data_IF_774258790131
#
_entry.id   IF_774258790131
#
_cell.length_a   1.000
_cell.length_b   1.000
_cell.length_c   1.000
_cell.angle_alpha   90.00
_cell.angle_beta   90.00
_cell.angle_gamma   90.00
#
_symmetry.space_group_name_H-M   'P 1'
#
loop_
_entity.id
_entity.type
_entity.pdbx_description
1 polymer ?
#
# COMPACT_ATOMS: atom_id res chain seq x y z
N UNK A 1 -7.07 14.01 5.87
CA UNK A 1 -6.55 15.04 6.91
C UNK A 1 -7.73 16.12 7.27
N UNK A 2 -8.14 16.58 8.74
CA UNK A 2 -9.34 16.95 9.01
C UNK A 2 -9.47 18.73 8.17
N UNK A 3 -8.21 19.31 8.06
CA UNK A 3 -7.84 20.40 7.83
C UNK A 3 -8.94 20.74 5.92
N UNK A 4 -8.63 20.00 5.33
CA UNK A 4 -8.96 19.77 3.99
C UNK A 4 -10.66 19.91 3.86
N UNK A 5 -11.03 19.46 4.79
CA UNK A 5 -12.43 19.26 4.18
C UNK A 5 -13.26 20.92 4.68
N UNK A 6 -12.49 21.49 5.22
CA UNK A 6 -12.80 23.34 5.51
C UNK A 6 -12.44 24.04 4.07
N UNK A 7 -11.87 23.57 3.09
CA UNK A 7 -11.05 24.63 2.17
C UNK A 7 -12.15 24.69 0.92
N UNK A 8 -12.60 25.96 0.62
CA UNK A 8 -13.92 26.38 -0.24
C UNK A 8 -12.87 26.10 -1.59
N UNK A 9 -12.91 25.48 -1.90
CA UNK A 9 -12.26 24.81 -3.07
C UNK A 9 -11.30 23.89 -3.92
N UNK A 10 -11.30 22.84 -4.79
CA UNK A 10 -10.33 22.36 -4.94
C UNK A 10 -8.86 22.93 -5.22
N UNK A 11 -8.65 24.17 -5.66
CA UNK A 11 -7.53 24.72 -5.73
C UNK A 11 -6.67 25.02 -4.18
N UNK A 12 -7.81 25.74 -3.15
CA UNK A 12 -7.97 25.90 -2.14
C UNK A 12 -6.93 24.48 -1.20
N UNK A 13 -7.45 23.47 -1.76
CA UNK A 13 -6.91 22.05 -1.02
C UNK A 13 -5.58 21.72 -1.84
N UNK A 14 -5.47 22.04 -2.82
CA UNK A 14 -4.51 22.01 -3.66
C UNK A 14 -3.00 22.84 -2.95
N UNK A 15 -3.33 23.84 -2.55
CA UNK A 15 -2.52 24.38 -1.73
C UNK A 15 -2.41 24.43 -0.70
N UNK A 16 -3.15 23.72 -0.29
CA UNK A 16 -2.91 23.32 1.39
C UNK A 16 -2.16 21.94 1.45
N UNK A 17 -2.13 21.28 0.60
CA UNK A 17 -1.57 20.22 0.70
C UNK A 17 -0.40 20.34 0.26
N UNK A 18 -0.05 21.81 -0.75
CA UNK A 18 1.48 21.74 -0.66
C UNK A 18 2.33 22.56 0.61
N UNK A 19 1.52 23.19 0.37
CA UNK A 19 2.22 23.83 2.07
C UNK A 19 2.30 22.56 3.45
N UNK A 20 1.55 21.81 3.56
CA UNK A 20 1.88 20.77 4.67
C UNK A 20 2.88 19.97 4.09
N UNK A 21 2.80 19.90 2.68
CA UNK A 21 4.49 18.95 2.38
C UNK A 21 4.88 20.07 2.20
N UNK A 22 5.50 20.92 2.06
CA UNK A 22 6.62 21.77 2.68
C UNK A 22 7.00 22.06 3.95
N UNK A 23 5.73 22.02 4.86
CA UNK A 23 5.87 22.42 6.30
C UNK A 23 6.65 20.99 6.54
N UNK A 24 5.48 19.82 7.03
CA UNK A 24 5.97 18.49 7.68
C UNK A 24 6.47 17.92 7.14
N UNK A 25 6.93 17.55 5.97
CA UNK A 25 7.70 16.81 5.01
C UNK A 25 8.90 17.31 5.22
N UNK A 26 9.04 18.47 4.46
CA UNK A 26 10.13 19.09 4.48
C UNK A 26 11.13 19.93 5.56
N UNK A 27 10.27 20.06 6.70
CA UNK A 27 11.05 20.94 7.50
C UNK A 27 11.29 19.96 9.02
N UNK A 28 10.27 18.66 9.61
CA UNK A 28 10.19 17.64 9.99
C UNK A 28 11.26 16.83 9.85
N UNK A 29 10.94 15.90 9.02
CA UNK A 29 11.65 14.65 8.28
C UNK A 29 12.83 15.28 7.65
N UNK A 30 12.92 16.43 7.07
CA UNK A 30 14.51 16.76 6.36
C UNK A 30 15.67 17.02 7.71
N UNK A 31 14.90 17.38 9.05
CA UNK A 31 16.07 18.03 10.42
C UNK A 31 16.45 16.61 10.78
N UNK A 32 15.83 15.57 10.39
CA UNK A 32 16.77 13.91 10.69
C UNK A 32 17.84 13.86 9.53
N UNK A 33 18.04 14.38 8.48
CA UNK A 33 18.74 13.90 6.96
C UNK A 33 19.62 14.49 7.36
N UNK A 34 20.56 14.25 6.63
CA UNK A 34 22.16 14.77 6.92
C UNK A 34 21.90 15.40 6.04
N UNK A 35 22.52 17.02 5.74
CA UNK A 35 22.24 18.06 5.06
C UNK A 35 22.76 18.18 3.45
N UNK A 36 23.76 17.37 3.61
CA UNK A 36 24.57 17.27 2.37
C UNK A 36 23.74 15.99 1.53
N UNK A 37 22.35 15.39 1.63
CA UNK A 37 21.55 14.34 1.63
C UNK A 37 20.51 14.85 1.45
N UNK A 38 19.91 15.62 1.30
CA UNK A 38 18.60 16.60 1.02
C UNK A 38 18.70 16.25 -0.32
N UNK A 39 18.70 16.81 -0.96
CA UNK A 39 18.86 16.73 -2.46
C UNK A 39 18.52 15.44 -2.84
N UNK A 40 18.97 14.31 -2.82
CA UNK A 40 19.07 13.01 -2.90
C UNK A 40 17.64 12.43 -2.05
N UNK A 41 17.07 13.00 -0.85
CA UNK A 41 16.25 12.44 0.16
C UNK A 41 15.09 13.07 -0.72
N UNK A 42 15.19 14.42 -1.10
CA UNK A 42 13.51 14.63 -2.01
C UNK A 42 13.35 13.84 -3.32
N UNK A 43 14.26 13.62 -4.04
CA UNK A 43 13.90 12.52 -5.48
C UNK A 43 14.32 11.39 -5.32
N UNK A 44 14.45 10.39 -3.62
CA UNK A 44 14.19 9.39 -2.81
C UNK A 44 12.04 9.32 -3.08
N UNK A 45 11.77 10.64 -2.30
CA UNK A 45 10.50 10.70 -1.78
C UNK A 45 9.54 10.96 -3.10
N UNK A 46 9.87 11.51 -3.96
CA UNK A 46 9.45 11.69 -5.42
C UNK A 46 9.23 10.22 -5.96
N UNK A 47 10.09 9.50 -6.34
CA UNK A 47 10.27 8.11 -6.66
C UNK A 47 9.29 7.02 -6.22
N UNK A 48 9.26 7.24 -4.36
CA UNK A 48 8.03 6.71 -3.54
C UNK A 48 7.18 7.55 -3.95
N UNK A 49 6.52 8.44 -4.37
CA UNK A 49 5.13 8.65 -4.47
C UNK A 49 5.23 7.83 -6.06
N UNK A 50 5.43 7.90 -6.97
CA UNK A 50 5.56 7.57 -8.21
C UNK A 50 5.57 6.04 -8.26
N UNK A 51 5.99 5.69 -7.42
CA UNK A 51 6.08 3.64 -7.17
C UNK A 51 5.67 2.76 -6.13
N UNK A 52 4.01 3.36 -5.73
CA UNK A 52 3.38 3.44 -4.80
C UNK A 52 2.77 1.52 -4.63
N UNK A 53 3.40 0.69 -3.51
CA UNK A 53 2.62 -0.35 -4.08
C UNK A 53 3.67 -1.71 -4.47
N UNK A 54 4.73 -0.63 -5.41
CA UNK A 54 6.19 -1.46 -6.23
C UNK A 54 6.64 -1.82 -5.12
N UNK A 55 7.42 -2.86 -5.56
CA UNK A 55 8.94 -3.91 -4.77
C UNK A 55 9.69 -2.84 -4.56
N UNK A 56 10.00 -2.32 -3.39
CA UNK A 56 11.86 -1.78 -3.41
C UNK A 56 12.81 -2.47 -3.43
N UNK A 57 13.53 -2.09 -4.36
CA UNK A 57 14.86 -2.16 -4.67
C UNK A 57 16.05 -1.47 -3.64
N UNK A 58 16.56 -1.41 -2.64
CA UNK A 58 17.59 -0.40 -2.24
C UNK A 58 18.79 -0.11 -3.19
N UNK A 59 19.17 -1.19 -4.09
CA UNK A 59 19.96 -1.15 -4.93
C UNK A 59 19.51 -0.03 -6.32
N UNK A 60 18.59 -0.46 -6.53
CA UNK A 60 17.68 0.39 -7.48
C UNK A 60 17.43 1.83 -7.30
N UNK A 61 17.18 2.33 -5.72
CA UNK A 61 16.75 3.37 -5.68
C UNK A 61 18.16 4.25 -5.25
N UNK A 62 19.41 3.40 -4.34
CA UNK A 62 20.51 4.16 -4.54
C UNK A 62 21.31 4.21 -5.37
N UNK A 63 21.02 3.70 -6.85
CA UNK A 63 21.61 4.23 -7.66
C UNK A 63 20.95 5.37 -8.40
N UNK A 64 19.43 5.51 -8.55
CA UNK A 64 18.92 6.39 -9.62
C UNK A 64 19.05 8.06 -8.08
N UNK A 65 19.27 8.02 -7.04
CA UNK A 65 19.41 9.24 -6.30
C UNK A 65 21.02 9.22 -5.82
N UNK A 66 21.90 8.58 -6.37
CA UNK A 66 22.91 8.58 -5.94
C UNK A 66 23.77 8.47 -4.46
N UNK A 67 22.46 7.69 -3.65
CA UNK A 67 23.64 7.51 -2.75
C UNK A 67 23.83 5.52 -2.36
N UNK A 68 24.10 5.28 -0.88
CA UNK A 68 23.86 3.86 -0.87
C UNK A 68 22.88 3.44 -0.59
N UNK A 69 22.96 1.51 -0.88
CA UNK A 69 21.80 0.99 0.05
C UNK A 69 21.29 0.99 1.27
N UNK A 70 22.73 1.39 2.15
CA UNK A 70 22.42 1.51 3.39
C UNK A 70 21.84 3.07 3.90
N UNK A 71 22.34 4.31 3.02
CA UNK A 71 22.00 5.23 3.34
C UNK A 71 20.09 5.00 2.56
N UNK A 72 20.13 4.66 1.88
CA UNK A 72 18.50 4.30 1.26
C UNK A 72 17.47 3.39 2.51
N UNK A 73 18.42 2.83 3.17
CA UNK A 73 17.11 1.97 4.24
C UNK A 73 17.08 2.95 5.55
N UNK A 74 18.27 3.45 5.60
CA UNK A 74 18.16 4.64 6.99
C UNK A 74 16.96 5.94 6.54
N UNK A 75 17.04 5.73 4.91
CA UNK A 75 15.88 7.05 5.03
C UNK A 75 14.62 6.82 5.14
N UNK A 76 14.02 5.46 4.33
CA UNK A 76 13.18 4.31 4.70
C UNK A 76 12.69 4.41 5.65
N UNK A 77 13.84 4.02 6.72
CA UNK A 77 13.26 3.86 8.11
C UNK A 77 12.71 4.73 9.01
N UNK A 78 13.55 6.46 8.50
CA UNK A 78 12.95 7.57 9.06
C UNK A 78 12.08 8.31 8.26
N UNK A 79 11.64 7.96 7.31
CA UNK A 79 9.64 7.56 7.02
C UNK A 79 8.64 7.11 7.39
N UNK A 80 9.12 5.73 8.06
CA UNK A 80 8.15 5.12 8.51
C UNK A 80 7.99 5.36 9.85
N UNK A 81 9.13 5.85 10.68
CA UNK A 81 9.10 6.29 12.12
C UNK A 81 8.46 7.83 11.72
N UNK A 82 8.10 8.57 11.08
CA UNK A 82 7.76 9.67 10.88
C UNK A 82 6.22 9.53 10.19
N UNK A 83 6.18 8.72 10.07
CA UNK A 83 4.51 8.24 9.53
C UNK A 83 4.53 8.55 7.90
N UNK A 84 5.56 8.80 7.32
CA UNK A 84 5.45 9.47 6.11
C UNK A 84 5.01 8.62 5.11
N UNK A 85 5.44 7.30 5.11
CA UNK A 85 5.80 5.78 4.77
C UNK A 85 5.71 4.70 5.33
N UNK A 86 4.78 4.07 4.78
CA UNK A 86 4.43 2.88 5.36
C UNK A 86 4.91 1.34 4.84
N UNK A 87 5.74 0.96 5.05
CA UNK A 87 6.89 -0.29 4.41
C UNK A 87 6.11 -1.22 5.00
N UNK A 88 5.44 -1.97 3.84
CA UNK A 88 4.28 -3.87 3.92
C UNK A 88 5.26 -4.54 3.32
N UNK A 89 5.50 -5.21 4.66
CA UNK A 89 6.44 -6.29 4.06
C UNK A 89 5.61 -7.61 3.93
N UNK A 90 6.80 -8.83 3.00
CA UNK A 90 6.02 -9.84 2.54
C UNK A 90 5.58 -10.51 3.81
N UNK A 91 4.81 -11.72 3.28
CA UNK A 91 4.13 -12.64 4.28
C UNK A 91 4.92 -13.84 4.17
N UNK A 92 5.57 -15.03 4.98
CA UNK A 92 5.49 -16.11 4.47
C UNK A 92 5.43 -16.94 5.92
N UNK A 93 4.97 -17.98 5.66
CA UNK A 93 5.00 -18.96 6.93
C UNK A 93 6.01 -19.98 5.85
N UNK A 94 7.15 -20.18 7.20
CA UNK A 94 8.39 -20.59 6.37
C UNK A 94 8.54 -21.05 5.68
N UNK A 95 10.14 -20.55 5.58
CA UNK A 95 11.12 -20.35 3.95
C UNK A 95 12.40 -19.39 4.35
N UNK A 96 13.70 -19.94 4.28
CA UNK A 96 14.17 -18.87 4.60
C UNK A 96 14.85 -18.32 3.53
N UNK A 97 15.03 -17.14 3.45
CA UNK A 97 15.19 -16.02 2.64
C UNK A 97 14.84 -15.05 1.98
N UNK A 98 15.48 -14.27 0.83
CA UNK A 98 14.86 -13.09 0.57
C UNK A 98 13.14 -12.25 0.14
N UNK A 99 12.71 -13.40 0.24
CA UNK A 99 11.28 -13.12 0.06
C UNK A 99 10.43 -12.36 1.59
N UNK A 100 11.61 -13.02 2.45
CA UNK A 100 11.00 -12.26 3.68
C UNK A 100 11.38 -11.15 3.98
N UNK A 101 12.40 -10.76 3.25
CA UNK A 101 13.02 -9.26 3.26
C UNK A 101 12.01 -8.23 2.55
N UNK A 102 11.40 -8.80 1.38
CA UNK A 102 11.16 -8.15 0.34
C UNK A 102 9.91 -7.01 0.87
N UNK A 103 9.80 -6.02 0.52
CA UNK A 103 8.86 -4.99 1.06
C UNK A 103 8.59 -3.59 -0.28
N UNK A 104 6.82 -3.33 0.11
CA UNK A 104 6.37 -2.52 -0.72
C UNK A 104 6.58 -1.01 0.05
N UNK A 105 6.30 0.23 -0.29
CA UNK A 105 6.13 1.23 0.13
C UNK A 105 5.42 2.18 -0.08
N UNK A 106 4.37 2.33 0.77
CA UNK A 106 3.24 3.51 0.06
C UNK A 106 2.95 4.81 1.12
N UNK A 107 2.87 6.03 0.60
CA UNK A 107 2.71 7.13 1.12
C UNK A 107 1.57 6.60 2.10
N UNK A 108 1.07 8.03 3.43
CA UNK A 108 0.77 7.72 4.74
C UNK A 108 -1.05 8.72 3.68
N UNK A 109 -0.76 9.55 2.42
CA UNK A 109 -1.96 10.34 2.26
C UNK A 109 -2.18 10.32 0.47
N UNK A 110 -3.25 9.88 -0.29
CA UNK A 110 -3.21 9.87 -1.43
C UNK A 110 -2.88 11.66 -1.82
N UNK A 111 -3.95 12.53 -1.22
CA UNK A 111 -3.38 13.96 -1.38
C UNK A 111 -2.17 14.30 -1.68
N UNK A 112 -1.20 14.42 -0.39
CA UNK A 112 0.08 14.93 -0.34
C UNK A 112 0.85 13.81 -1.69
N UNK A 113 0.70 12.67 -1.57
CA UNK A 113 1.36 11.64 -2.94
C UNK A 113 1.01 12.71 -4.02
N UNK A 114 -0.03 13.12 -3.95
CA UNK A 114 -0.44 14.07 -5.68
C UNK A 114 -0.30 15.28 -5.87
N UNK A 115 0.27 15.86 -4.47
CA UNK A 115 0.92 16.87 -4.69
C UNK A 115 2.27 17.23 -5.26
N UNK A 116 2.92 16.23 -4.42
CA UNK A 116 4.05 15.87 -4.52
C UNK A 116 4.58 15.30 -6.53
N UNK A 117 3.23 14.58 -6.82
CA UNK A 117 3.52 14.61 -8.39
C UNK A 117 2.58 15.77 -8.73
N UNK A 118 2.19 16.72 -8.66
CA UNK A 118 1.64 17.58 -8.87
C UNK A 118 0.13 17.06 -10.01
N UNK A 119 -0.36 16.27 -9.79
CA UNK A 119 -0.92 15.66 -10.74
C UNK A 119 -2.55 14.65 -9.89
N UNK A 120 -3.69 16.27 -10.14
CA UNK A 120 -4.57 15.94 -9.18
C UNK A 120 -5.98 15.68 -10.23
N UNK A 121 -5.53 15.04 -11.39
CA UNK A 121 -6.19 14.39 -12.41
C UNK A 121 -7.15 13.48 -11.67
N UNK A 122 -8.52 13.28 -12.33
CA UNK A 122 -9.74 12.25 -12.16
C UNK A 122 -9.06 11.29 -12.41
N UNK A 123 -9.29 10.31 -11.08
CA UNK A 123 -8.95 8.69 -11.39
C UNK A 123 -9.22 8.29 -12.75
N UNK A 124 -10.25 8.40 -13.65
CA UNK A 124 -9.97 7.89 -14.50
C UNK A 124 -9.29 8.47 -16.05
N UNK A 125 -8.78 7.17 -16.40
CA UNK A 125 -7.37 7.93 -18.01
C UNK A 125 -5.98 8.23 -17.12
N UNK A 126 -5.96 7.88 -15.75
CA UNK A 126 -5.23 7.85 -15.25
C UNK A 126 -4.22 6.35 -15.51
N UNK A 127 -2.60 6.39 -15.48
CA UNK A 127 -1.94 5.10 -15.61
C UNK A 127 -2.01 4.70 -14.59
N UNK A 128 -1.52 5.73 -12.93
CA UNK A 128 -1.70 4.60 -11.73
C UNK A 128 -2.49 4.50 -11.21
N UNK A 129 -3.90 4.63 -11.71
CA UNK A 129 -5.35 4.35 -10.73
C UNK A 129 -5.27 2.74 -10.51
N UNK A 130 -4.37 1.94 -10.59
CA UNK A 130 -4.45 1.05 -9.93
C UNK A 130 -3.71 1.23 -8.48
N UNK A 131 -2.76 1.58 -8.84
CA UNK A 131 -1.34 1.80 -7.56
C UNK A 131 -2.11 2.83 -6.51
N UNK A 132 -3.41 4.31 -6.97
CA UNK A 132 -3.98 4.61 -6.23
C UNK A 132 -5.47 3.94 -5.74
N UNK A 133 -6.18 3.21 -5.94
CA UNK A 133 -6.89 2.47 -5.32
C UNK A 133 -6.16 1.09 -4.02
N UNK A 134 -4.92 0.10 -4.70
CA UNK A 134 -4.37 -0.08 -3.95
C UNK A 134 -4.16 0.53 -2.44
N UNK A 135 -3.32 1.78 -3.26
CA UNK A 135 -2.88 2.70 -1.46
C UNK A 135 -4.48 3.33 -1.05
N UNK A 136 -5.28 3.44 -1.52
CA UNK A 136 -6.52 3.67 -1.10
C UNK A 136 -7.20 2.36 0.35
N UNK A 137 -6.99 1.19 -0.26
CA UNK A 137 -7.08 0.02 0.42
C UNK A 137 -6.50 -0.28 1.84
N UNK A 138 -5.23 0.28 1.53
CA UNK A 138 -4.06 0.18 2.17
C UNK A 138 -4.16 0.95 3.49
N UNK A 139 -4.96 2.03 3.33
CA UNK A 139 -4.63 3.40 4.19
C UNK A 139 -6.37 3.01 4.72
N UNK A 140 -6.79 2.48 4.17
CA UNK A 140 -8.01 1.61 5.39
C UNK A 140 -8.06 0.76 6.06
N UNK A 141 -7.21 -0.43 5.96
CA UNK A 141 -6.77 -1.18 6.46
C UNK A 141 -6.09 -1.42 7.07
N UNK A 142 -5.28 0.04 7.56
CA UNK A 142 -4.31 0.28 8.43
C UNK A 142 -4.99 0.91 9.53
N UNK A 143 -5.78 1.77 9.34
CA UNK A 143 -6.72 2.61 10.02
C UNK A 143 -8.03 1.91 11.01
N UNK A 144 -7.97 0.41 10.63
CA UNK A 144 -8.39 -0.48 11.44
C UNK A 144 -8.17 -1.98 12.17
N UNK A 145 -6.94 -1.33 12.01
CA UNK A 145 -5.58 -2.62 12.80
C UNK A 145 -5.98 -2.22 14.27
N UNK A 146 -5.92 -3.94 14.86
CA UNK A 146 -6.01 -4.25 15.90
C UNK A 146 -4.67 -4.67 16.70
N UNK A 147 -4.99 -4.65 17.77
CA UNK A 147 -3.53 -5.65 18.49
C UNK A 147 -2.97 -6.97 17.97
N UNK A 148 -4.12 -7.36 17.73
CA UNK A 148 -4.03 -8.77 17.07
C UNK A 148 -4.05 -9.04 15.87
N UNK A 149 -4.30 -7.96 15.25
CA UNK A 149 -4.35 -7.99 13.77
C UNK A 149 -2.33 -6.82 13.35
N UNK A 150 -2.26 -7.85 12.17
CA UNK A 150 -1.27 -7.45 11.00
C UNK A 150 -1.10 -6.95 10.02
N UNK A 151 -0.77 -6.44 9.40
CA UNK A 151 -1.01 -5.96 7.48
C UNK A 151 0.57 -6.44 6.83
N UNK A 152 0.11 -7.36 5.79
CA UNK A 152 1.22 -7.95 5.30
C UNK A 152 0.95 -7.54 3.60
N UNK A 153 1.30 -8.27 2.52
CA UNK A 153 1.37 -9.14 1.42
C UNK A 153 2.09 -9.98 1.06
N UNK A 154 1.61 -10.58 -0.05
CA UNK A 154 2.10 -12.13 -0.15
C UNK A 154 2.68 -12.38 -1.82
N UNK A 155 3.82 -12.71 -1.43
CA UNK A 155 4.67 -13.20 -2.83
C UNK A 155 5.22 -14.67 -3.13
N UNK A 156 4.79 -15.26 -3.35
CA UNK A 156 5.99 -16.63 -4.28
C UNK A 156 7.06 -16.47 -4.82
N UNK A 157 8.32 -17.52 -5.29
CA UNK A 157 8.92 -17.54 -6.00
C UNK A 157 8.95 -17.41 -7.39
N UNK A 158 7.37 -17.93 -7.98
CA UNK A 158 7.32 -17.68 -9.39
C UNK A 158 6.49 -16.12 -9.48
N UNK A 159 6.74 -15.41 -8.52
CA UNK A 159 6.34 -13.85 -8.83
C UNK A 159 4.65 -13.94 -8.79
N UNK A 160 4.11 -14.67 -8.36
CA UNK A 160 2.48 -14.45 -8.30
C UNK A 160 2.56 -13.73 -6.74
N UNK A 161 1.01 -12.56 -7.01
CA UNK A 161 1.23 -11.95 -5.89
C UNK A 161 -0.07 -12.19 -5.25
N UNK A 162 -0.25 -11.43 -3.93
CA UNK A 162 -1.56 -11.31 -3.30
C UNK A 162 -1.36 -9.75 -2.52
N UNK A 163 -2.24 -8.99 -2.72
CA UNK A 163 -1.88 -7.38 -2.77
C UNK A 163 -1.81 -7.27 -1.14
N UNK A 164 -2.75 -7.54 -0.30
CA UNK A 164 -2.35 -7.55 1.21
C UNK A 164 -3.26 -8.67 1.70
N UNK A 165 -2.86 -9.23 2.85
CA UNK A 165 -2.43 -10.18 3.72
C UNK A 165 -2.79 -9.59 4.93
N UNK A 166 -4.33 -9.54 5.60
CA UNK A 166 -4.86 -9.18 7.09
C UNK A 166 -4.69 -10.32 7.70
N UNK A 167 -3.96 -10.38 8.89
CA UNK A 167 -3.48 -11.58 10.12
C UNK A 167 -4.19 -11.10 11.14
N UNK A 168 -4.95 -11.99 11.61
CA UNK A 168 -5.53 -12.10 12.82
C UNK A 168 -5.26 -13.30 13.70
N UNK A 169 -4.84 -12.88 14.39
CA UNK A 169 -4.09 -13.90 15.85
C UNK A 169 -3.35 -14.81 14.63
N UNK A 170 -2.60 -14.59 13.78
CA UNK A 170 -1.56 -15.90 12.47
C UNK A 170 -2.80 -15.98 12.05
N UNK A 171 -4.07 -15.81 11.57
CA UNK A 171 -4.78 -17.02 10.32
C UNK A 171 -4.95 -15.45 9.19
N UNK A 172 -3.92 -15.91 8.26
CA UNK A 172 -3.90 -15.14 6.73
C UNK A 172 -5.45 -15.09 6.33
N UNK A 173 -5.94 -13.68 6.22
CA UNK A 173 -6.91 -13.24 5.42
C UNK A 173 -6.83 -12.64 3.94
N UNK A 174 -6.66 -13.26 2.48
CA UNK A 174 -5.86 -12.86 1.43
C UNK A 174 -6.96 -11.95 0.84
N UNK A 175 -6.47 -10.46 0.25
CA UNK A 175 -7.51 -9.60 -0.40
C UNK A 175 -6.78 -8.50 -1.16
N UNK A 176 -7.08 -9.15 -2.72
CA UNK A 176 -6.75 -8.56 -3.94
C UNK A 176 -7.73 -7.01 -4.15
N UNK A 177 -6.71 -6.47 -4.87
CA UNK A 177 -7.49 -5.11 -5.65
C UNK A 177 -7.91 -5.58 -7.05
N UNK A 178 -8.48 -5.28 -7.52
CA UNK A 178 -8.91 -5.19 -9.33
C UNK A 178 -9.39 -3.99 -9.32
N UNK A 179 -9.22 -2.64 -10.57
CA UNK A 179 -10.18 -2.05 -11.05
C UNK A 179 -11.16 -2.51 -11.71
N UNK A 180 -11.68 -3.25 -12.27
CA UNK A 180 -12.92 -4.18 -12.88
C UNK A 180 -12.56 -5.57 -12.77
N UNK A 181 -13.72 -6.34 -12.54
CA UNK A 181 -13.37 -8.09 -12.70
C UNK A 181 -14.75 -8.29 -13.20
N UNK A 182 -14.93 -9.56 -14.22
CA UNK A 182 -16.06 -10.53 -14.36
C UNK A 182 -16.14 -11.55 -13.53
N UNK A 183 -15.88 -11.35 -12.05
CA UNK A 183 -15.80 -12.95 -11.20
C UNK A 183 -14.45 -13.46 -11.35
N UNK A 184 -13.59 -13.27 -12.38
CA UNK A 184 -12.43 -14.08 -12.42
C UNK A 184 -11.96 -14.20 -11.10
N UNK A 185 -11.10 -15.38 -10.67
CA UNK A 185 -10.53 -15.78 -9.63
C UNK A 185 -8.99 -14.79 -9.54
N UNK A 186 -8.57 -14.25 -9.19
CA UNK A 186 -6.92 -13.92 -8.99
C UNK A 186 -6.48 -15.12 -9.54
N UNK A 187 -5.35 -15.31 -9.88
CA UNK A 187 -4.67 -16.04 -10.05
C UNK A 187 -3.26 -16.63 -9.05
N UNK A 188 -3.44 -16.16 -8.08
CA UNK A 188 -2.41 -15.91 -6.60
C UNK A 188 -3.42 -16.49 -5.66
N UNK A 189 -4.22 -16.54 -5.81
CA UNK A 189 -5.26 -17.29 -4.87
C UNK A 189 -5.62 -18.77 -4.44
N UNK A 190 -5.24 -19.65 -5.91
CA UNK A 190 -5.34 -21.33 -5.49
C UNK A 190 -4.13 -21.55 -4.95
N UNK A 191 -2.77 -20.68 -5.54
CA UNK A 191 -1.65 -21.10 -4.61
C UNK A 191 -2.21 -20.97 -3.18
N UNK A 192 -2.00 -19.43 -2.66
CA UNK A 192 -2.37 -19.15 -1.71
C UNK A 192 -3.27 -20.32 -0.85
N UNK A 193 -3.91 -20.54 -1.50
CA UNK A 193 -5.02 -21.36 -0.26
C UNK A 193 -4.17 -22.28 -0.29
N UNK A 194 -3.74 -22.97 -1.02
CA UNK A 194 -2.87 -24.51 -0.99
C UNK A 194 -1.98 -24.49 -0.13
N UNK A 195 -1.18 -22.99 0.10
CA UNK A 195 -0.22 -22.96 1.37
C UNK A 195 -0.68 -22.66 2.27
N UNK A 196 -1.52 -21.79 2.30
CA UNK A 196 -2.35 -21.44 3.88
C UNK A 196 -3.93 -22.39 3.85
N UNK A 197 -4.42 -23.32 3.99
CA UNK A 197 -5.68 -23.80 3.82
C UNK A 197 -6.37 -23.35 5.19
N UNK A 198 -5.74 -22.57 6.24
CA UNK A 198 -6.54 -21.92 7.38
C UNK A 198 -7.00 -20.61 6.52
N UNK A 199 -6.55 -20.10 5.77
CA UNK A 199 -7.35 -19.21 5.47
C UNK A 199 -8.77 -18.96 5.49
N UNK A 200 -9.21 -18.03 6.15
CA UNK A 200 -10.69 -18.86 6.03
C UNK A 200 -11.81 -17.90 4.83
N UNK A 201 -11.11 -17.45 4.58
CA UNK A 201 -12.15 -16.60 2.61
C UNK A 201 -10.98 -15.85 2.15
N UNK A 202 -11.27 -15.32 0.75
CA UNK A 202 -10.75 -14.30 0.47
C UNK A 202 -11.32 -13.31 0.27
N UNK A 203 -11.01 -11.98 -0.28
CA UNK A 203 -11.52 -11.00 -0.72
C UNK A 203 -11.41 -10.21 -1.72
N UNK A 204 -12.01 -9.87 -3.17
CA UNK A 204 -11.75 -9.08 -4.23
C UNK A 204 -12.36 -7.74 -4.30
N UNK A 205 -11.40 -6.36 -3.63
CA UNK A 205 -12.28 -5.70 -3.98
C UNK A 205 -12.26 -5.04 -5.44
N UNK A 206 -12.88 -4.29 -6.35
CA UNK A 206 -13.19 -3.95 -7.62
C UNK A 206 -14.28 -2.54 -7.60
N UNK A 207 -14.08 -2.35 -8.63
CA UNK A 207 -15.12 -0.98 -8.90
C UNK A 207 -17.12 -1.60 -8.40
N UNK A 208 -17.42 -2.52 -9.10
CA UNK A 208 -18.71 -2.41 -8.78
C UNK A 208 -19.51 -4.40 -8.76
N UNK A 209 -18.45 -5.20 -9.18
CA UNK A 209 -18.87 -6.11 -9.13
C UNK A 209 -18.97 -7.29 -7.75
N UNK A 210 -20.05 -7.70 -7.77
CA UNK A 210 -20.50 -8.28 -6.19
C UNK A 210 -21.43 -9.47 -6.58
N UNK A 211 -20.31 -10.42 -5.79
CA UNK A 211 -20.79 -12.23 -6.29
C UNK A 211 -19.82 -12.61 -4.76
N UNK A 212 -20.57 -13.69 -4.36
CA UNK A 212 -19.80 -14.88 -3.59
C UNK A 212 -19.44 -15.96 -4.07
N UNK A 213 -18.30 -16.46 -4.30
CA UNK A 213 -18.35 -18.09 -5.67
C UNK A 213 -16.92 -18.99 -4.36
N UNK A 214 -17.07 -19.49 -4.95
CA UNK A 214 -16.11 -20.88 -3.88
C UNK A 214 -14.80 -21.08 -4.76
N UNK A 215 -13.64 -21.25 -4.49
CA UNK A 215 -12.38 -21.98 -4.59
C UNK A 215 -11.87 -22.75 -3.79
N UNK A 216 -11.67 -23.93 -4.23
CA UNK A 216 -11.06 -25.45 -3.26
C UNK A 216 -11.59 -25.07 -1.49
N UNK A 217 -13.14 -25.09 -1.72
CA UNK A 217 -13.61 -24.89 -0.67
C UNK A 217 -13.52 -23.47 0.02
N UNK A 218 -13.26 -22.67 -0.38
CA UNK A 218 -12.56 -21.43 0.13
C UNK A 218 -13.95 -20.27 -0.59
N UNK A 219 -14.37 -19.80 0.84
CA UNK A 219 -15.37 -18.63 0.03
C UNK A 219 -14.50 -17.24 -0.63
N UNK A 220 -14.69 -16.94 -1.85
CA UNK A 220 -14.06 -15.23 -1.98
C UNK A 220 -14.70 -14.63 -2.60
N UNK A 221 -15.15 -13.67 -1.84
CA UNK A 221 -16.37 -11.96 -1.68
C UNK A 221 -15.29 -11.35 -2.60
N UNK A 222 -16.54 -11.37 -4.20
CA UNK A 222 -16.29 -10.22 -4.69
C UNK A 222 -17.10 -8.78 -3.96
N UNK A 223 -16.40 -7.74 -3.53
CA UNK A 223 -17.31 -6.79 -3.29
C UNK A 223 -16.66 -5.21 -4.00
N UNK A 224 -17.59 -4.28 -4.19
CA UNK A 224 -17.02 -3.03 -4.12
C UNK A 224 -16.33 -2.61 -3.33
N UNK A 225 -15.51 -1.72 -3.17
CA UNK A 225 -14.46 -0.96 -2.65
C UNK A 225 -15.09 -0.41 -1.38
N UNK A 226 -16.20 0.10 -1.43
CA UNK A 226 -16.95 0.63 -0.23
C UNK A 226 -17.39 -0.33 0.53
N UNK A 227 -17.57 -1.52 -0.10
CA UNK A 227 -18.15 -2.72 0.96
C UNK A 227 -17.20 -3.64 1.94
N UNK A 228 -15.92 -3.15 1.40
CA UNK A 228 -14.83 -3.49 2.47
C UNK A 228 -15.50 -3.61 4.08
N UNK A 229 -15.66 -2.58 4.25
CA UNK A 229 -15.77 -2.75 5.71
C UNK A 229 -17.06 -3.74 6.41
N UNK A 230 -18.26 -3.93 5.01
CA UNK A 230 -19.06 -5.01 5.54
C UNK A 230 -18.82 -6.15 5.07
N UNK A 231 -17.30 -6.89 4.37
CA UNK A 231 -16.43 -7.87 4.38
C UNK A 231 -15.89 -8.14 5.31
N UNK A 232 -15.05 -7.06 5.65
CA UNK A 232 -14.28 -7.49 7.68
C UNK A 232 -15.13 -7.94 8.38
N UNK A 233 -16.27 -7.37 8.46
CA UNK A 233 -17.08 -7.39 9.55
C UNK A 233 -17.79 -9.08 9.67
N UNK A 234 -18.42 -8.94 8.15
CA UNK A 234 -19.05 -10.53 7.91
C UNK A 234 -17.95 -11.31 8.27
N UNK A 235 -16.93 -11.55 8.10
CA UNK A 235 -15.85 -12.26 8.19
C UNK A 235 -15.41 -12.45 9.75
N UNK A 236 -15.60 -11.39 10.98
CA UNK A 236 -15.01 -11.02 11.92
C UNK A 236 -14.08 -10.56 12.21
N UNK A 237 -13.27 -9.64 11.18
CA UNK A 237 -12.49 -8.79 11.54
C UNK A 237 -12.73 -7.52 12.47
#
# INVERSE_FOLDING_TARGET
>A
MPGLLGEAGPEAKQRLLADILETYIQKDVKSLIREENIRAFNNLLLLLAESQGSLISENSLAKEVGLTPRTINQHLSILEKTYVCHQLHSYARGMAGELKKSKKAYLFDLGIRNAMLRDFSPLAGRRDAGALRETFVLLELLSRLKPDMELRFWRDRTGREVDFILLKNRIPLPIEVKSTTRGSVPSALPEFFRRYPEAPAAVVLNDSFERDVALQGHPVLFRALTGLDSALTSLGY
#
